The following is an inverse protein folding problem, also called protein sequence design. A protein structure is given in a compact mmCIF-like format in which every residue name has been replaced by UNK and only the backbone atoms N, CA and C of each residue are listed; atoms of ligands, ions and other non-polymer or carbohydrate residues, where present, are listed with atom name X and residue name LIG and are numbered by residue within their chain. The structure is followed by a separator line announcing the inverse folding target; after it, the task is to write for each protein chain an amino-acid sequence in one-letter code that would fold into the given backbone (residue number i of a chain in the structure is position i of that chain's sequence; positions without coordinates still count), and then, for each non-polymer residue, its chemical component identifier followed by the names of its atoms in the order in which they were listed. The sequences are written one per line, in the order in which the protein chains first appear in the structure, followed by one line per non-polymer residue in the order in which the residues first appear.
data_IF_270948773138
#
_entry.id   IF_270948773138
#
_cell.length_a   1.000
_cell.length_b   1.000
_cell.length_c   1.000
_cell.angle_alpha   90.00
_cell.angle_beta   90.00
_cell.angle_gamma   90.00
#
_symmetry.space_group_name_H-M   'P 1'
#
loop_
_entity.id
_entity.type
_entity.pdbx_description
1 polymer ?
#
# COMPACT_ATOMS: atom_id res chain seq x y z
N UNK A 1 -5.68 17.29 7.31
CA UNK A 1 -6.53 17.94 6.12
C UNK A 1 -6.91 17.50 4.77
N UNK A 2 -7.09 15.95 5.12
CA UNK A 2 -6.84 14.93 4.19
C UNK A 2 -8.16 14.21 3.67
N UNK A 3 -9.38 14.77 3.93
CA UNK A 3 -10.84 14.40 3.80
C UNK A 3 -11.54 15.44 2.77
N UNK A 4 -10.52 16.04 1.53
CA UNK A 4 -12.07 16.98 0.86
C UNK A 4 -12.62 16.54 0.03
N UNK A 5 -13.04 14.74 0.11
CA UNK A 5 -13.84 14.03 -0.96
C UNK A 5 -14.00 12.55 -0.06
N UNK A 6 -13.62 12.33 0.74
CA UNK A 6 -14.10 11.18 1.64
C UNK A 6 -15.20 11.23 2.98
N UNK A 7 -15.97 10.10 3.07
CA UNK A 7 -16.68 10.25 4.05
C UNK A 7 -16.29 10.82 5.01
N UNK A 8 -17.35 11.72 6.03
CA UNK A 8 -17.26 12.58 6.45
C UNK A 8 -16.34 12.17 8.41
N UNK A 9 -16.41 10.90 8.29
CA UNK A 9 -16.38 10.53 9.62
C UNK A 9 -15.78 8.97 9.83
N UNK A 10 -14.37 9.13 9.99
CA UNK A 10 -13.29 8.33 10.38
C UNK A 10 -13.34 7.06 10.91
N UNK A 11 -14.37 7.35 11.53
CA UNK A 11 -14.74 5.99 12.90
C UNK A 11 -16.22 4.96 12.39
N UNK A 12 -16.98 5.58 10.93
CA UNK A 12 -17.84 4.83 10.81
C UNK A 12 -17.40 3.49 9.54
N UNK A 13 -17.68 2.76 9.44
CA UNK A 13 -16.96 1.69 8.41
C UNK A 13 -17.53 1.77 7.48
N UNK A 14 -19.28 2.52 7.50
CA UNK A 14 -20.08 2.66 5.98
C UNK A 14 -19.21 4.51 5.69
N UNK A 15 -19.13 4.67 5.98
CA UNK A 15 -18.14 6.28 5.61
C UNK A 15 -17.05 5.99 4.94
N UNK A 16 -17.03 4.95 3.93
CA UNK A 16 -15.82 5.02 2.63
C UNK A 16 -16.02 5.52 1.93
N UNK A 17 -14.81 5.88 0.80
CA UNK A 17 -15.04 6.90 0.11
C UNK A 17 -15.08 6.01 -1.41
N UNK A 18 -16.05 6.62 -2.15
CA UNK A 18 -16.32 5.96 -3.67
C UNK A 18 -15.83 6.16 -4.23
N UNK A 19 -14.99 6.88 -4.55
CA UNK A 19 -13.64 7.20 -5.39
C UNK A 19 -12.53 7.53 -5.08
N UNK A 20 -12.03 6.19 -4.91
CA UNK A 20 -10.51 5.44 -3.98
C UNK A 20 -9.57 6.63 -4.45
N UNK A 21 -9.60 7.26 -5.96
CA UNK A 21 -8.14 8.23 -6.46
C UNK A 21 -8.68 9.22 -5.94
N UNK A 22 -9.51 9.86 -4.97
CA UNK A 22 -9.39 10.81 -4.48
C UNK A 22 -9.25 10.79 -3.41
N UNK A 23 -9.12 9.80 -2.26
CA UNK A 23 -8.36 9.23 -1.77
C UNK A 23 -6.85 9.84 -1.15
N UNK A 24 -6.70 10.87 -0.33
CA UNK A 24 -5.74 11.68 -0.30
C UNK A 24 -4.26 10.86 0.86
N UNK A 25 -4.15 9.33 0.05
CA UNK A 25 -3.43 8.19 0.59
C UNK A 25 -1.97 8.69 -0.36
N UNK A 26 -0.92 9.06 0.73
CA UNK A 26 0.60 9.02 0.43
C UNK A 26 1.06 7.90 0.33
N UNK A 27 1.17 6.97 -1.11
CA UNK A 27 1.96 5.76 -1.37
C UNK A 27 3.09 6.26 -1.52
N UNK A 28 4.15 6.20 -1.36
CA UNK A 28 5.75 6.52 -1.40
C UNK A 28 6.26 5.62 -2.59
N UNK A 29 6.82 6.54 -3.52
CA UNK A 29 7.29 5.70 -4.53
C UNK A 29 9.05 4.90 -4.06
N UNK A 30 9.30 5.56 -3.06
CA UNK A 30 10.58 5.54 -2.45
C UNK A 30 10.48 4.59 -0.99
N UNK A 31 10.89 3.48 -1.04
CA UNK A 31 11.02 2.58 0.47
C UNK A 31 12.03 2.21 1.07
N UNK A 32 12.95 2.66 2.52
CA UNK A 32 13.98 2.33 2.50
C UNK A 32 13.78 1.51 4.17
N UNK A 33 13.27 0.67 4.27
CA UNK A 33 13.13 -0.14 5.82
C UNK A 33 14.73 -0.27 6.25
N UNK A 34 15.41 0.66 6.58
CA UNK A 34 16.59 -0.05 7.62
C UNK A 34 16.54 0.35 8.65
N UNK A 35 15.32 1.30 9.18
CA UNK A 35 15.22 1.79 11.03
C UNK A 35 15.64 2.90 11.33
N UNK A 36 16.47 3.95 10.16
CA UNK A 36 16.35 4.96 10.45
C UNK A 36 15.00 6.44 10.79
N UNK A 37 14.28 5.22 10.91
CA UNK A 37 12.55 6.72 10.81
C UNK A 37 12.06 7.34 9.36
N UNK A 38 12.90 7.23 8.25
CA UNK A 38 12.40 8.09 7.40
C UNK A 38 12.42 7.10 6.08
N UNK A 39 10.90 7.05 5.43
CA UNK A 39 10.37 6.16 4.57
C UNK A 39 10.62 5.09 5.37
N UNK A 40 10.89 4.34 6.20
CA UNK A 40 10.43 3.14 6.63
C UNK A 40 9.27 2.28 6.49
N UNK A 41 8.79 2.95 6.29
CA UNK A 41 6.96 2.20 5.56
C UNK A 41 6.86 2.45 4.78
N UNK A 42 5.78 2.12 3.45
CA UNK A 42 5.65 2.20 2.37
C UNK A 42 4.16 3.06 1.91
N UNK A 43 3.28 3.06 2.68
CA UNK A 43 2.43 4.21 2.93
C UNK A 43 2.08 4.60 3.86
N UNK A 44 1.29 6.10 4.14
CA UNK A 44 0.89 6.40 5.11
C UNK A 44 0.25 5.50 6.08
N UNK A 45 0.01 5.70 7.67
CA UNK A 45 -0.81 5.25 8.31
C UNK A 45 -2.54 5.00 7.84
N UNK A 46 -2.76 6.14 7.09
CA UNK A 46 -4.33 6.31 7.00
C UNK A 46 -4.83 5.26 5.94
N UNK A 47 -3.86 4.12 5.32
CA UNK A 47 -4.24 3.23 4.94
C UNK A 47 -4.70 1.61 5.81
N UNK A 48 -4.12 1.93 6.92
CA UNK A 48 -4.82 0.72 7.78
C UNK A 48 -6.69 1.43 8.00
N UNK A 49 -7.10 2.14 7.45
CA UNK A 49 -8.35 2.42 7.58
C UNK A 49 -9.18 1.14 7.20
N UNK A 50 -8.60 1.02 5.77
CA UNK A 50 -9.28 0.11 4.84
C UNK A 50 -9.13 -1.39 4.59
N UNK A 51 -9.74 -1.54 5.67
CA UNK A 51 -9.86 -3.34 6.55
C UNK A 51 -9.98 -3.98 5.40
N UNK A 52 -10.75 -3.61 4.25
CA UNK A 52 -11.55 -4.52 2.80
C UNK A 52 -10.34 -4.68 1.75
N UNK A 53 -9.24 -4.00 1.97
CA UNK A 53 -7.67 -3.76 1.10
C UNK A 53 -7.34 -5.30 0.93
N UNK A 54 -6.63 -5.83 -0.74
CA UNK A 54 -5.93 -6.64 -1.01
C UNK A 54 -4.60 -5.85 -1.45
N UNK A 55 -3.67 -6.13 -1.50
CA UNK A 55 -2.37 -5.63 -1.99
C UNK A 55 -1.85 -6.98 -2.77
N UNK A 56 -1.29 -6.65 -3.72
CA UNK A 56 -0.24 -7.47 -4.61
C UNK A 56 1.14 -6.71 -4.56
N UNK A 57 2.34 -7.41 -4.89
CA UNK A 57 3.33 -7.29 -5.31
C UNK A 57 4.41 -7.38 -5.98
N UNK A 58 4.64 -7.27 -7.16
CA UNK A 58 5.56 -8.33 -7.84
C UNK A 58 6.92 -7.56 -8.28
N UNK A 59 7.82 -8.48 -8.55
CA UNK A 59 9.25 -7.97 -8.69
C UNK A 59 8.84 -7.98 -10.66
N UNK A 60 10.34 -7.42 -10.84
CA UNK A 60 10.84 -7.06 -12.34
C UNK A 60 10.26 -7.93 -13.26
N UNK A 61 10.01 -9.21 -13.22
CA UNK A 61 10.20 -10.44 -13.62
C UNK A 61 8.53 -11.05 -13.67
N UNK A 62 7.87 -9.88 -13.18
CA UNK A 62 6.17 -10.56 -12.89
C UNK A 62 6.01 -11.52 -12.42
N UNK A 63 6.83 -11.80 -11.50
CA UNK A 63 6.42 -12.56 -10.03
C UNK A 63 5.98 -12.11 -8.91
N UNK A 64 4.99 -12.91 -8.67
CA UNK A 64 4.67 -12.51 -7.36
C UNK A 64 5.16 -12.79 -6.15
N UNK A 65 5.58 -11.58 -5.47
CA UNK A 65 6.71 -11.93 -4.27
C UNK A 65 5.74 -11.51 -2.53
N UNK A 66 4.36 -10.74 -2.76
CA UNK A 66 3.34 -10.11 -1.47
C UNK A 66 2.43 -10.58 -2.23
N UNK A 67 1.42 -10.75 -1.46
CA UNK A 67 0.18 -10.65 -1.51
C UNK A 67 -0.36 -10.89 -0.11
N UNK A 68 -1.22 -10.03 0.68
CA UNK A 68 -1.67 -9.53 1.77
C UNK A 68 -3.30 -9.29 1.69
N UNK A 69 -4.31 -9.94 1.94
CA UNK A 69 -5.78 -9.36 2.24
C UNK A 69 -5.88 -8.42 3.85
N UNK A 70 -6.24 -7.10 3.78
CA UNK A 70 -6.22 -6.24 4.83
C UNK A 70 -5.10 -5.94 5.17
N UNK A 71 -4.17 -5.44 4.33
CA UNK A 71 -2.98 -5.19 4.64
C UNK A 71 -3.10 -3.79 4.89
N UNK A 72 -1.70 -4.18 6.30
CA UNK A 72 -1.87 -3.09 7.54
C UNK A 72 -0.46 -2.18 7.55
N UNK A 73 -0.18 -2.19 6.30
CA UNK A 73 1.35 -1.24 5.64
C UNK A 73 2.55 -2.04 6.58
N UNK A 74 2.18 -3.42 6.63
CA UNK A 74 3.25 -4.29 6.95
C UNK A 74 4.43 -5.32 6.31
N UNK A 75 4.56 -4.36 5.50
CA UNK A 75 5.46 -4.96 4.29
C UNK A 75 6.48 -4.56 4.12
N UNK A 76 7.78 -5.20 4.89
CA UNK A 76 8.95 -4.78 5.35
C UNK A 76 9.98 -4.93 4.29
N UNK A 77 9.61 -5.45 2.51
CA UNK A 77 10.38 -5.61 1.80
C UNK A 77 11.30 -7.16 2.07
N UNK A 78 10.29 -7.88 2.51
CA UNK A 78 11.29 -9.20 2.48
C UNK A 78 10.30 -10.14 1.52
N UNK A 79 10.79 -11.13 1.05
CA UNK A 79 10.08 -12.97 0.45
C UNK A 79 10.49 -13.75 0.84
N UNK A 80 9.70 -14.48 1.40
CA UNK A 80 10.01 -16.14 2.09
C UNK A 80 11.14 -15.98 3.22
N UNK A 81 11.25 -14.54 3.94
CA UNK A 81 12.14 -14.54 5.19
C UNK A 81 13.56 -13.92 4.67
N UNK A 82 13.58 -13.50 3.12
CA UNK A 82 15.10 -13.24 2.79
C UNK A 82 14.89 -11.77 2.18
N UNK A 83 15.60 -10.76 2.48
CA UNK A 83 15.60 -9.62 2.10
C UNK A 83 15.54 -9.38 0.69
N UNK A 84 14.67 -8.86 -0.17
CA UNK A 84 14.54 -8.63 -1.51
C UNK A 84 15.83 -7.25 -1.90
N UNK A 85 16.45 -7.30 -3.22
CA UNK A 85 17.17 -6.80 -3.07
C UNK A 85 16.92 -5.22 -3.94
N UNK A 86 17.40 -4.23 -4.00
CA UNK A 86 17.68 -2.98 -4.00
C UNK A 86 17.15 -3.04 -5.33
N UNK A 87 15.81 -2.06 -5.86
CA UNK A 87 15.19 -2.21 -7.00
C UNK A 87 14.46 -1.79 -7.27
N UNK A 88 13.15 -1.64 -8.32
CA UNK A 88 11.90 -1.17 -8.43
C UNK A 88 11.16 -2.64 -8.66
N UNK A 89 9.52 -2.55 -7.83
CA UNK A 89 8.82 -3.44 -7.71
C UNK A 89 7.71 -2.92 -7.97
N UNK A 90 6.68 -3.78 -8.40
CA UNK A 90 5.48 -3.68 -8.97
C UNK A 90 4.00 -3.39 -7.81
N UNK A 91 3.23 -2.55 -7.73
CA UNK A 91 2.15 -3.03 -6.92
C UNK A 91 0.88 -2.75 -7.24
N UNK A 92 0.02 -3.73 -6.67
CA UNK A 92 -1.89 -3.49 -7.07
C UNK A 92 -2.45 -3.31 -6.05
N UNK A 93 -3.18 -2.34 -5.43
CA UNK A 93 -4.38 -2.48 -4.10
C UNK A 93 -5.60 -2.12 -4.78
N UNK A 94 -6.07 -2.81 -4.69
CA UNK A 94 -7.49 -3.00 -4.21
C UNK A 94 -8.20 -2.46 -2.76
N UNK A 95 -8.80 -1.42 -2.61
CA UNK A 95 -8.95 -1.22 -1.27
C UNK A 95 -10.95 -1.89 -0.74
N UNK A 96 -11.61 -2.43 -1.88
CA UNK A 96 -12.64 -3.10 -1.32
C UNK A 96 -13.18 -4.44 -1.79
N UNK A 97 -11.96 -5.05 -2.40
CA UNK A 97 -11.56 -6.49 -2.66
C UNK A 97 -13.31 -6.87 -3.63
N UNK A 98 -13.04 -5.82 -4.71
CA UNK A 98 -14.25 -6.09 -5.62
C UNK A 98 -13.48 -7.09 -7.35
N UNK A 99 -11.96 -7.16 -6.72
CA UNK A 99 -11.48 -7.98 -8.08
C UNK A 99 -10.77 -6.66 -8.89
N UNK A 100 -11.18 -5.42 -9.13
CA UNK A 100 -10.60 -4.74 -9.75
C UNK A 100 -9.75 -3.96 -8.93
N UNK A 101 -8.01 -3.31 -9.46
CA UNK A 101 -7.29 -2.56 -8.68
C UNK A 101 -7.67 -0.75 -8.72
N UNK A 102 -7.66 -0.49 -7.80
CA UNK A 102 -8.01 0.70 -7.38
C UNK A 102 -6.73 1.66 -7.83
N UNK A 103 -5.63 0.70 -7.09
CA UNK A 103 -4.51 1.68 -7.19
C UNK A 103 -3.06 0.78 -8.10
N UNK A 104 -2.05 1.26 -8.53
CA UNK A 104 -1.20 0.90 -9.20
C UNK A 104 -0.19 1.60 -9.39
N UNK A 105 1.24 0.82 -9.05
CA UNK A 105 2.21 1.55 -9.40
C UNK A 105 3.82 1.08 -9.12
N UNK A 106 4.93 1.90 -9.16
CA UNK A 106 6.19 1.36 -9.04
C UNK A 106 6.92 1.77 -8.15
N UNK A 107 7.53 0.86 -6.76
CA UNK A 107 7.95 1.21 -5.45
C UNK A 107 9.46 0.63 -5.92
N UNK A 108 10.04 2.07 -5.64
CA UNK A 108 12.18 1.40 -4.94
C UNK A 108 12.27 1.04 -3.88
N UNK A 109 12.54 0.26 -3.85
CA UNK A 109 13.23 -0.34 -2.57
C UNK A 109 14.62 -0.19 -2.34
N UNK A 110 15.06 0.32 -1.55
CA UNK A 110 16.24 0.71 -0.60
C UNK A 110 16.63 0.11 0.16
N UNK A 111 18.11 0.02 0.61
CA UNK A 111 18.65 0.36 2.18
C UNK A 111 19.72 0.56 2.49
#
# INVERSE_FOLDING_TARGET
MDEIGCGVNPTDPLSVCDDYASIGLEITDFFSPNGDGINDQWADDAFIRYNDNEVWIYNRSGQLIFNQVNYQNDWSGKFKNEDLPEGSYYYLIDFNRNGSPDYQGVIYLAR
#
